data_IF_010140010955
#
_entry.id   IF_010140010955
#
_cell.length_a   1.000
_cell.length_b   1.000
_cell.length_c   1.000
_cell.angle_alpha   90.00
_cell.angle_beta   90.00
_cell.angle_gamma   90.00
#
_symmetry.space_group_name_H-M   'P 1'
#
loop_
_entity.id
_entity.type
_entity.pdbx_description
1 polymer ?
#
# COMPACT_ATOMS: atom_id res chain seq x y z
N UNK A 1 -23.35 -7.83 19.57
CA UNK A 1 -22.09 -6.76 18.72
C UNK A 1 -21.32 -7.77 18.42
N UNK A 2 -20.86 -7.61 17.08
CA UNK A 2 -20.19 -8.60 16.13
C UNK A 2 -18.59 -8.36 16.90
N UNK A 3 -18.00 -9.35 17.54
CA UNK A 3 -16.60 -9.66 17.55
C UNK A 3 -15.87 -9.24 16.52
N UNK A 4 -16.14 -8.88 15.67
CA UNK A 4 -15.20 -8.67 14.66
C UNK A 4 -13.98 -8.27 14.53
N UNK A 5 -12.79 -8.88 15.08
CA UNK A 5 -11.44 -8.00 15.13
C UNK A 5 -10.94 -7.06 14.24
N UNK A 6 -11.44 -6.72 13.22
CA UNK A 6 -11.01 -6.22 11.92
C UNK A 6 -10.36 -7.66 11.45
N UNK A 7 -9.70 -7.29 9.97
CA UNK A 7 -8.62 -8.25 8.92
C UNK A 7 -7.70 -6.74 9.02
N UNK A 8 -6.37 -7.35 9.46
CA UNK A 8 -5.33 -6.98 9.41
C UNK A 8 -4.20 -7.34 7.89
N UNK A 9 -3.65 -6.14 6.99
CA UNK A 9 -2.78 -6.32 6.08
C UNK A 9 -1.55 -6.10 6.29
N UNK A 10 -0.55 -6.32 5.90
CA UNK A 10 0.67 -6.78 5.89
C UNK A 10 1.20 -6.55 3.84
N UNK A 11 1.26 -5.45 3.79
CA UNK A 11 1.70 -5.41 2.09
C UNK A 11 3.32 -4.81 1.78
N UNK A 12 3.80 -5.53 0.96
CA UNK A 12 5.52 -5.03 0.72
C UNK A 12 5.35 -4.04 -0.98
N UNK A 13 6.10 -2.88 -1.34
CA UNK A 13 6.70 -2.64 -2.70
C UNK A 13 7.92 -2.38 -2.94
N UNK A 14 8.57 -2.11 -3.92
CA UNK A 14 9.43 -1.81 -3.81
C UNK A 14 9.52 0.07 -4.06
N UNK A 15 10.60 1.21 -3.71
CA UNK A 15 10.33 2.14 -3.87
C UNK A 15 11.62 2.74 -4.72
N UNK A 16 11.21 2.99 -5.89
CA UNK A 16 12.62 4.13 -7.07
C UNK A 16 13.35 4.67 -6.17
N UNK A 17 14.80 4.95 -6.34
CA UNK A 17 15.93 5.73 -5.48
C UNK A 17 15.27 6.96 -5.84
N UNK A 18 15.28 7.56 -7.04
CA UNK A 18 15.13 8.85 -7.82
C UNK A 18 13.76 9.46 -6.78
N UNK A 19 12.93 8.42 -6.39
CA UNK A 19 11.22 9.28 -5.90
C UNK A 19 11.06 9.37 -3.97
N UNK A 20 12.44 9.02 -3.31
CA UNK A 20 12.58 8.58 -2.22
C UNK A 20 12.11 9.73 -1.64
N UNK A 21 12.24 11.42 -1.76
CA UNK A 21 12.02 12.47 -1.07
C UNK A 21 10.70 12.77 -1.12
N UNK A 22 10.09 12.79 -2.85
CA UNK A 22 8.89 13.36 -3.17
C UNK A 22 8.04 12.14 -2.51
N UNK A 23 8.21 10.68 -2.58
CA UNK A 23 7.39 9.98 -1.76
C UNK A 23 7.19 10.67 -0.62
N UNK A 24 8.46 11.03 0.32
CA UNK A 24 8.43 11.43 1.58
C UNK A 24 7.13 12.59 1.68
N UNK A 25 7.40 13.08 0.34
CA UNK A 25 6.85 14.95 0.75
C UNK A 25 5.39 14.57 0.54
N UNK A 26 4.84 13.68 -0.66
CA UNK A 26 2.97 13.86 -0.84
C UNK A 26 2.76 13.01 0.14
N UNK A 27 3.45 12.24 0.62
CA UNK A 27 2.76 11.32 1.97
C UNK A 27 2.43 12.02 3.41
N UNK A 28 3.64 13.00 3.50
CA UNK A 28 2.97 13.97 4.62
C UNK A 28 1.67 15.01 4.32
N UNK A 29 1.65 15.13 3.19
CA UNK A 29 0.59 15.86 2.53
C UNK A 29 -0.51 15.37 1.97
N UNK A 30 -0.47 13.45 2.40
CA UNK A 30 -1.95 13.39 1.09
C UNK A 30 -3.20 14.11 1.27
N UNK A 31 -3.80 13.78 0.13
CA UNK A 31 -4.96 14.70 -0.50
C UNK A 31 -6.45 14.74 0.73
N UNK A 32 -6.71 15.13 1.22
CA UNK A 32 -7.78 14.84 2.36
C UNK A 32 -8.94 14.23 1.30
N UNK A 33 -9.04 14.28 0.04
CA UNK A 33 -10.26 13.11 -0.34
C UNK A 33 -9.67 11.43 -0.39
N UNK A 34 -8.56 11.20 -0.22
CA UNK A 34 -7.28 9.77 -0.36
C UNK A 34 -8.03 9.59 1.14
N UNK A 35 -7.40 10.41 1.95
CA UNK A 35 -8.21 9.79 3.11
C UNK A 35 -9.37 9.93 3.59
N UNK A 36 -10.29 10.70 3.09
CA UNK A 36 -11.96 10.20 3.18
C UNK A 36 -11.59 9.14 2.62
N UNK A 37 -11.58 8.39 1.38
CA UNK A 37 -12.23 7.17 0.74
C UNK A 37 -11.21 6.46 1.39
N UNK A 38 -10.60 6.34 2.28
CA UNK A 38 -10.01 5.07 3.27
C UNK A 38 -11.23 5.31 4.21
N UNK A 39 -11.46 5.96 4.68
CA UNK A 39 -12.49 6.04 6.47
C UNK A 39 -13.79 5.30 5.35
N UNK A 40 -14.26 5.74 4.08
CA UNK A 40 -15.62 5.25 3.06
C UNK A 40 -15.05 3.78 3.41
N UNK A 41 -14.21 3.61 2.73
CA UNK A 41 -13.49 2.03 2.87
C UNK A 41 -13.24 1.39 3.80
N UNK A 42 -13.59 1.54 4.96
CA UNK A 42 -13.42 1.19 6.84
C UNK A 42 -12.07 0.76 6.93
N UNK A 43 -11.19 1.65 6.09
CA UNK A 43 -9.57 1.41 6.37
C UNK A 43 -9.13 2.29 7.66
N UNK A 44 -8.84 1.79 8.44
CA UNK A 44 -7.84 2.00 10.09
C UNK A 44 -6.71 1.78 10.02
N UNK A 45 -5.96 2.63 11.31
CA UNK A 45 -4.62 2.27 11.37
C UNK A 45 -3.90 2.05 10.76
N UNK A 46 -3.67 2.84 9.18
CA UNK A 46 -2.86 2.66 8.50
C UNK A 46 -1.36 3.48 8.37
N UNK A 47 -0.32 2.60 8.23
CA UNK A 47 0.72 3.09 8.38
C UNK A 47 1.84 2.90 7.16
N UNK A 48 3.09 3.43 6.77
CA UNK A 48 3.94 2.92 5.39
C UNK A 48 5.27 3.14 6.17
N UNK A 49 5.94 1.95 6.23
CA UNK A 49 7.42 2.52 6.69
C UNK A 49 7.99 2.13 5.76
N UNK A 50 9.50 2.66 5.60
CA UNK A 50 10.97 2.50 4.42
C UNK A 50 11.63 1.72 5.17
N UNK A 51 11.23 0.30 4.69
CA UNK A 51 13.00 -0.50 5.19
C UNK A 51 13.52 0.57 3.97
N UNK A 52 14.87 0.78 4.23
CA UNK A 52 15.86 1.24 3.33
C UNK A 52 16.65 0.17 2.63
N UNK A 53 17.39 -0.11 1.49
CA UNK A 53 17.74 -0.83 0.89
C UNK A 53 19.54 -1.48 1.31
N UNK A 54 19.08 -2.56 1.87
CA UNK A 54 20.11 -3.62 2.06
C UNK A 54 20.72 -4.11 1.25
N UNK A 55 22.00 -4.95 1.21
CA UNK A 55 22.73 -5.31 -0.18
C UNK A 55 22.22 -6.40 -0.77
N UNK A 56 20.69 -7.00 -0.84
CA UNK A 56 19.94 -7.84 -1.23
C UNK A 56 19.40 -7.49 -2.53
N UNK A 57 19.81 -8.56 -3.63
CA UNK A 57 19.41 -8.41 -4.77
C UNK A 57 17.51 -8.34 -4.78
N UNK A 58 17.22 -7.44 -5.43
CA UNK A 58 15.35 -8.16 -5.61
C UNK A 58 15.43 -8.87 -7.13
N UNK A 59 14.29 -9.64 -6.90
CA UNK A 59 14.17 -10.27 -8.54
C UNK A 59 13.85 -9.76 -9.40
N UNK A 60 15.18 -9.25 -10.64
CA UNK A 60 14.53 -8.64 -11.78
C UNK A 60 14.93 -7.52 -11.72
N UNK A 61 15.27 -6.79 -10.13
CA UNK A 61 15.33 -5.46 -10.18
C UNK A 61 16.75 -4.76 -9.45
N UNK A 62 17.59 -3.90 -10.67
CA UNK A 62 19.13 -3.70 -10.13
C UNK A 62 19.08 -3.13 -8.90
N UNK A 63 19.41 -4.23 -7.68
CA UNK A 63 19.80 -2.91 -6.42
C UNK A 63 20.24 -1.90 -6.50
N UNK A 64 21.17 -1.43 -6.97
CA UNK A 64 21.42 0.02 -7.42
C UNK A 64 20.25 1.31 -7.76
N UNK A 65 18.90 1.01 -8.16
CA UNK A 65 17.98 1.54 -8.36
C UNK A 65 16.94 1.87 -7.51
N UNK A 66 17.51 1.41 -6.55
CA UNK A 66 16.13 1.35 -5.44
C UNK A 66 16.35 1.68 -3.97
N UNK A 67 15.44 3.07 -3.64
CA UNK A 67 15.63 3.63 -2.31
C UNK A 67 15.24 2.55 -1.01
N UNK A 68 14.84 1.62 -1.12
CA UNK A 68 14.20 0.45 -0.07
C UNK A 68 13.64 -0.17 -0.49
N UNK A 69 12.28 -0.89 0.60
CA UNK A 69 10.76 -1.52 0.45
C UNK A 69 10.33 -0.67 1.67
N UNK A 70 8.81 -0.21 0.70
CA UNK A 70 7.70 0.53 1.55
C UNK A 70 6.95 -0.98 2.09
N UNK A 71 6.71 -0.98 3.37
CA UNK A 71 5.64 -1.95 3.93
C UNK A 71 4.89 -1.40 4.74
N UNK A 72 3.26 -1.25 4.25
CA UNK A 72 2.17 -0.79 4.50
C UNK A 72 1.71 -1.99 5.89
N UNK A 73 0.98 -1.39 6.43
CA UNK A 73 -0.12 -2.42 7.53
C UNK A 73 -1.19 -1.11 7.66
N UNK A 74 -2.16 -2.00 7.51
CA UNK A 74 -3.82 -1.20 8.28
C UNK A 74 -4.48 -2.58 8.31
N UNK A 75 -5.84 -1.87 9.02
CA UNK A 75 -6.78 -3.02 9.55
C UNK A 75 -7.91 -2.50 8.88
N UNK A 76 -8.80 -3.26 8.64
CA UNK A 76 -10.20 -3.17 7.62
C UNK A 76 -10.49 -3.92 8.66
N UNK A 77 -11.84 -2.49 8.76
CA UNK A 77 -12.92 -2.97 10.23
C UNK A 77 -14.24 -2.96 9.18
N UNK A 78 -14.75 -2.90 8.63
CA UNK A 78 -15.59 -3.08 7.46
C UNK A 78 -16.07 -4.75 7.46
N UNK A 79 -17.34 -4.66 7.02
CA UNK A 79 -17.97 -6.13 7.09
C UNK A 79 -18.11 -6.91 5.42
N UNK A 80 -17.80 -5.70 4.40
CA UNK A 80 -17.76 -6.37 2.99
C UNK A 80 -16.60 -6.45 2.47
N UNK A 81 -15.88 -6.97 2.52
CA UNK A 81 -14.18 -6.17 1.60
C UNK A 81 -14.46 -6.52 0.01
N UNK A 82 -15.27 -7.19 -0.40
CA UNK A 82 -15.61 -7.06 -2.13
C UNK A 82 -15.67 -5.84 -2.39
N UNK A 83 -16.86 -5.25 -1.35
CA UNK A 83 -17.39 -4.15 -1.74
C UNK A 83 -16.96 -2.89 -1.21
N UNK A 84 -16.37 -2.84 -0.29
CA UNK A 84 -15.72 -1.69 0.10
C UNK A 84 -14.33 -1.35 -0.32
N UNK A 85 -13.71 -2.50 -0.85
CA UNK A 85 -12.37 -2.52 -1.75
C UNK A 85 -12.87 -1.70 -3.30
N UNK A 86 -13.79 -1.53 -3.77
CA UNK A 86 -14.61 -1.31 -4.99
C UNK A 86 -14.94 0.16 -4.71
N UNK A 87 -14.98 0.94 -3.74
CA UNK A 87 -15.31 2.07 -3.56
C UNK A 87 -14.27 2.83 -3.30
N UNK A 88 -12.73 2.44 -3.17
CA UNK A 88 -11.15 3.54 -3.72
C UNK A 88 -11.15 3.03 -4.77
N UNK A 89 -11.50 1.34 -5.88
CA UNK A 89 -11.03 1.28 -6.57
C UNK A 89 -11.78 1.88 -7.83
N UNK A 90 -12.84 2.82 -7.40
CA UNK A 90 -14.20 3.82 -8.34
C UNK A 90 -13.82 5.04 -8.33
N UNK A 91 -13.08 5.60 -7.08
CA UNK A 91 -12.75 6.92 -6.36
C UNK A 91 -11.68 7.83 -7.24
N UNK A 92 -12.40 8.75 -7.91
CA UNK A 92 -11.34 9.24 -9.14
C UNK A 92 -9.81 10.06 -8.79
N UNK A 93 -10.16 10.30 -7.07
CA UNK A 93 -9.24 11.09 -6.75
C UNK A 93 -7.92 9.65 -6.36
N UNK A 94 -8.53 8.99 -5.48
CA UNK A 94 -7.70 8.14 -5.14
C UNK A 94 -6.80 6.92 -6.72
N UNK A 95 -7.79 6.96 -7.77
CA UNK A 95 -7.26 6.70 -8.72
C UNK A 95 -6.32 7.81 -9.66
N UNK A 96 -6.36 8.91 -9.32
CA UNK A 96 -4.98 9.60 -9.61
C UNK A 96 -4.15 9.91 -8.68
N UNK A 97 -4.15 9.91 -7.80
CA UNK A 97 -3.52 9.41 -6.43
C UNK A 97 -2.40 8.18 -6.80
N UNK A 98 -2.99 6.82 -6.94
CA UNK A 98 -2.44 5.98 -7.75
C UNK A 98 -1.43 6.14 -8.62
N UNK A 99 -2.03 7.02 -9.97
CA UNK A 99 -1.71 7.25 -10.95
C UNK A 99 0.03 7.75 -10.79
N UNK A 100 0.08 8.98 -9.29
CA UNK A 100 1.41 9.07 -9.49
C UNK A 100 1.83 8.36 -8.13
N UNK A 101 1.87 7.24 -6.77
CA UNK A 101 2.65 6.73 -6.17
C UNK A 101 2.90 5.46 -7.18
N UNK A 102 2.37 5.00 -8.34
CA UNK A 102 2.64 3.89 -8.66
C UNK A 102 4.02 4.15 -9.85
N UNK A 103 3.88 5.69 -10.62
CA UNK A 103 4.94 6.11 -11.03
C UNK A 103 5.88 5.74 -10.42
N UNK A 104 5.96 6.13 -8.89
CA UNK A 104 7.51 6.17 -8.10
C UNK A 104 7.67 4.43 -7.40
N UNK A 105 6.72 3.64 -7.73
CA UNK A 105 6.89 2.19 -6.97
C UNK A 105 7.77 1.41 -8.25
N UNK A 106 8.33 0.07 -7.80
CA UNK A 106 7.75 -1.63 -8.89
C UNK A 106 7.55 -2.35 -7.84
N UNK A 107 6.27 -3.51 -8.38
CA UNK A 107 5.47 -4.00 -7.88
C UNK A 107 6.66 -5.11 -7.92
N UNK A 108 6.20 -5.73 -6.48
CA UNK A 108 6.78 -7.07 -6.54
C UNK A 108 5.87 -8.63 -7.11
N UNK A 109 5.00 -7.83 -7.03
CA UNK A 109 3.45 -9.07 -7.79
C UNK A 109 4.24 -9.19 -9.42
N UNK A 110 3.86 -10.53 -9.73
CA UNK A 110 4.72 -10.62 -11.08
C UNK A 110 3.67 -10.28 -12.24
N UNK A 111 3.67 -9.76 -13.54
CA UNK A 111 2.69 -9.12 -14.04
C UNK A 111 2.08 -8.11 -13.76
N UNK A 112 1.97 -7.21 -12.41
CA UNK A 112 1.43 -6.08 -12.15
C UNK A 112 1.94 -5.13 -13.37
N UNK A 113 1.06 -4.15 -13.48
CA UNK A 113 0.86 -3.12 -14.36
C UNK A 113 0.65 -1.52 -13.47
N UNK A 114 -0.17 -1.74 -12.47
CA UNK A 114 -0.39 -0.37 -11.62
C UNK A 114 -1.98 -1.09 -10.57
N UNK A 115 -2.19 -0.12 -9.61
CA UNK A 115 -2.77 -0.35 -8.52
C UNK A 115 -4.28 -0.45 -9.46
N UNK A 116 -4.49 0.22 -10.56
CA UNK A 116 -5.86 -0.01 -11.45
C UNK A 116 -6.04 -1.26 -11.92
N UNK A 117 -5.03 -1.67 -12.23
CA UNK A 117 -5.50 -3.31 -13.07
C UNK A 117 -5.84 -4.52 -12.56
N UNK A 118 -5.50 -4.52 -11.00
CA UNK A 118 -5.21 -5.78 -10.14
C UNK A 118 -4.00 -4.98 -8.61
N UNK A 119 -4.07 -6.08 -8.16
CA UNK A 119 -2.93 -6.58 -7.22
C UNK A 119 -1.39 -5.48 -7.60
N UNK A 120 -1.63 -4.08 -6.69
CA UNK A 120 -0.10 -3.56 -7.31
C UNK A 120 1.14 -4.01 -6.46
N UNK A 121 0.50 -4.09 -4.71
CA UNK A 121 1.21 -4.37 -3.81
C UNK A 121 1.49 -6.29 -3.50
N UNK A 122 2.74 -6.62 -2.95
CA UNK A 122 2.52 -7.96 -2.71
C UNK A 122 1.95 -7.75 -1.42
N UNK A 123 0.90 -8.86 -1.16
CA UNK A 123 0.58 -9.12 0.02
C UNK A 123 1.19 -10.34 1.04
N UNK A 124 1.56 -9.62 2.04
CA UNK A 124 1.93 -10.77 3.70
C UNK A 124 1.48 -11.70 4.07
N UNK A 125 1.76 -12.71 4.58
CA UNK A 125 1.10 -13.79 5.34
C UNK A 125 1.13 -13.44 6.73
N UNK A 126 -0.29 -13.56 7.62
CA UNK A 126 0.28 -13.10 8.75
C UNK A 126 0.34 -14.36 9.70
N UNK A 127 2.00 -14.55 9.92
CA UNK A 127 2.09 -15.97 10.25
C UNK A 127 1.77 -15.75 12.34
N UNK A 128 1.89 -14.78 12.66
CA UNK A 128 1.69 -14.53 13.96
C UNK A 128 0.66 -13.43 14.58
N UNK A 129 0.15 -13.78 15.74
CA UNK A 129 -0.52 -12.37 16.32
C UNK A 129 -0.86 -12.80 17.58
N UNK A 130 -0.89 -11.62 18.57
CA UNK A 130 -1.42 -11.67 19.64
C UNK A 130 -1.89 -10.46 19.99
N UNK A 131 -3.35 -11.00 20.59
CA UNK A 131 -4.27 -9.70 20.72
C UNK A 131 -4.54 -10.19 22.12
N UNK A 132 -4.31 -9.28 23.41
CA UNK A 132 -4.92 -9.41 24.67
C UNK A 132 -6.44 -8.55 24.98
#
# INVERSE_FOLDING_TARGET
MSDYPGQRFCQVVALKKEALEEYKDIHANVWPAVLDTLRRSHIVDYSIHLLPSPPFALVDSPPSELAGLLIATFKYIGSDWENDSKIAAADPETRRWWAITDGMQHSLVTGATGSKDGPWWYQCEEVFRHEK
#
